data_IF_368864160578
#
_entry.id   IF_368864160578
#
_cell.length_a   1.000
_cell.length_b   1.000
_cell.length_c   1.000
_cell.angle_alpha   90.00
_cell.angle_beta   90.00
_cell.angle_gamma   90.00
#
_symmetry.space_group_name_H-M   'P 1'
#
loop_
_entity.id
_entity.type
_entity.pdbx_description
1 polymer ?
#
# COMPACT_ATOMS: atom_id res chain seq x y z
N UNK A 1 -22.65 -0.20 -17.94
CA UNK A 1 -22.31 -1.29 -17.54
C UNK A 1 -20.56 -1.75 -18.02
N UNK A 2 -19.45 -1.31 -17.43
CA UNK A 2 -18.40 -0.55 -17.87
C UNK A 2 -17.20 -1.20 -16.69
N UNK A 3 -17.47 -2.15 -16.01
CA UNK A 3 -16.14 -2.86 -15.09
C UNK A 3 -16.01 -3.82 -15.44
N UNK A 4 -15.11 -3.99 -16.49
CA UNK A 4 -14.79 -5.93 -16.72
C UNK A 4 -13.18 -5.81 -17.78
N UNK A 5 -12.43 -4.85 -17.18
CA UNK A 5 -11.48 -4.75 -17.83
C UNK A 5 -9.87 -5.16 -17.06
N UNK A 6 -10.12 -5.46 -15.52
CA UNK A 6 -8.98 -5.70 -15.06
C UNK A 6 -8.98 -7.31 -14.98
N UNK A 7 -9.93 -8.09 -15.24
CA UNK A 7 -9.95 -9.52 -14.68
C UNK A 7 -9.43 -10.56 -16.14
N UNK A 8 -9.29 -9.83 -17.14
CA UNK A 8 -9.37 -10.85 -18.19
C UNK A 8 -8.00 -10.73 -18.84
N UNK A 9 -6.92 -9.41 -18.25
CA UNK A 9 -5.25 -9.57 -18.81
C UNK A 9 -4.48 -10.07 -18.81
N UNK A 10 -4.45 -11.34 -17.30
CA UNK A 10 -3.69 -12.49 -16.89
C UNK A 10 -3.04 -13.79 -17.83
N UNK A 11 -3.96 -13.71 -18.97
CA UNK A 11 -4.34 -15.19 -19.86
C UNK A 11 -3.83 -15.25 -21.07
N UNK A 12 -3.84 -13.57 -21.39
CA UNK A 12 -3.22 -13.43 -23.05
C UNK A 12 -1.93 -12.74 -22.96
N UNK A 13 -0.53 -13.08 -23.65
CA UNK A 13 0.79 -12.63 -23.79
C UNK A 13 0.82 -11.65 -24.25
N UNK A 14 -0.16 -10.24 -23.92
CA UNK A 14 0.25 -8.95 -24.29
C UNK A 14 0.44 -8.55 -22.92
N UNK A 15 2.31 -8.39 -22.89
CA UNK A 15 2.72 -7.57 -22.36
C UNK A 15 2.14 -5.95 -22.08
N UNK A 16 1.29 -5.66 -20.78
CA UNK A 16 0.48 -4.19 -20.93
C UNK A 16 1.58 -3.44 -20.42
N UNK A 17 1.54 -2.08 -21.75
CA UNK A 17 2.23 -1.49 -21.48
C UNK A 17 2.99 -0.70 -20.27
N UNK A 18 3.54 -0.76 -19.61
CA UNK A 18 4.37 -0.22 -18.66
C UNK A 18 3.67 1.31 -17.54
N UNK A 19 2.56 1.10 -17.21
CA UNK A 19 1.80 2.03 -16.10
C UNK A 19 2.70 2.60 -15.15
N UNK A 20 2.89 4.01 -16.02
CA UNK A 20 3.82 5.19 -14.99
C UNK A 20 2.43 5.43 -14.17
N UNK A 21 2.56 5.17 -13.00
CA UNK A 21 1.64 6.01 -11.87
C UNK A 21 1.86 7.04 -11.95
N UNK A 22 0.81 8.23 -12.24
CA UNK A 22 0.86 9.88 -11.74
C UNK A 22 0.82 10.15 -10.65
N UNK A 23 2.10 11.36 -10.89
CA UNK A 23 2.25 11.83 -9.35
C UNK A 23 1.03 12.44 -8.51
N UNK A 24 1.39 12.58 -7.26
CA UNK A 24 0.28 13.48 -6.05
C UNK A 24 -0.13 14.55 -6.81
N UNK A 25 1.20 15.60 -7.34
CA UNK A 25 0.65 17.03 -7.95
C UNK A 25 -0.46 16.71 -9.26
N UNK A 26 0.39 15.78 -10.08
CA UNK A 26 -1.08 15.71 -11.24
C UNK A 26 -2.01 15.06 -10.85
N UNK A 27 -2.33 14.64 -10.02
CA UNK A 27 -3.78 13.88 -9.52
C UNK A 27 -4.50 15.53 -8.90
N UNK A 28 -3.78 16.16 -7.89
CA UNK A 28 -4.30 17.15 -7.37
C UNK A 28 -4.59 18.33 -8.48
N UNK A 29 -3.75 18.25 -9.67
CA UNK A 29 -4.26 18.85 -10.88
C UNK A 29 -5.42 18.71 -11.20
N UNK A 30 -5.49 17.31 -11.62
CA UNK A 30 -6.59 16.74 -12.04
C UNK A 30 -7.58 16.95 -11.39
N UNK A 31 -8.02 16.86 -10.57
CA UNK A 31 -8.96 17.38 -8.97
C UNK A 31 -9.87 18.53 -9.32
N UNK A 32 -8.47 19.42 -9.62
CA UNK A 32 -9.63 21.11 -9.77
C UNK A 32 -9.60 21.11 -11.14
N UNK A 33 -9.04 20.60 -12.46
CA UNK A 33 -9.42 20.53 -13.93
C UNK A 33 -10.69 19.65 -14.24
N UNK A 34 -11.09 18.20 -13.66
CA UNK A 34 -12.06 17.86 -13.79
C UNK A 34 -13.52 18.01 -13.16
N UNK A 35 -14.16 18.40 -13.47
CA UNK A 35 -15.47 18.07 -12.62
C UNK A 35 -16.26 17.19 -12.83
N UNK A 36 -16.54 16.64 -13.74
CA UNK A 36 -16.98 15.10 -13.93
C UNK A 36 -16.48 14.19 -12.31
N UNK A 37 -17.77 13.59 -12.33
CA UNK A 37 -17.95 12.95 -10.87
C UNK A 37 -17.18 11.48 -11.10
N UNK A 38 -17.15 10.72 -12.41
CA UNK A 38 -16.50 9.60 -12.64
C UNK A 38 -14.95 9.84 -12.24
N UNK A 39 -14.65 10.90 -12.91
CA UNK A 39 -13.12 11.14 -12.64
C UNK A 39 -12.59 11.19 -11.96
N UNK A 40 -13.31 11.93 -11.07
CA UNK A 40 -12.84 12.62 -8.95
C UNK A 40 -12.93 11.10 -8.70
N UNK A 41 -13.96 10.45 -8.84
CA UNK A 41 -14.08 8.84 -8.53
C UNK A 41 -12.72 8.61 -8.30
N UNK A 42 -12.31 8.41 -9.99
CA UNK A 42 -11.54 7.26 -10.11
C UNK A 42 -10.13 8.14 -8.82
N UNK A 43 -9.71 9.33 -9.20
CA UNK A 43 -8.74 9.78 -8.50
C UNK A 43 -8.59 9.56 -6.79
N UNK A 44 -10.08 9.52 -6.08
CA UNK A 44 -10.01 8.87 -4.83
C UNK A 44 -9.78 7.75 -4.59
N UNK A 45 -10.14 6.94 -5.67
CA UNK A 45 -9.89 5.31 -5.56
C UNK A 45 -8.23 5.11 -5.55
N UNK A 46 -7.97 5.82 -6.55
CA UNK A 46 -6.29 5.65 -6.63
C UNK A 46 -5.46 6.25 -5.21
N UNK A 47 -5.92 7.65 -4.66
CA UNK A 47 -5.48 7.53 -3.54
C UNK A 47 -5.53 6.79 -2.48
N UNK A 48 -6.99 5.79 -2.32
CA UNK A 48 -7.19 5.14 -1.46
C UNK A 48 -6.41 4.23 -1.51
N UNK A 49 -5.63 3.46 -2.69
CA UNK A 49 -5.06 2.29 -3.27
C UNK A 49 -4.01 2.61 -2.62
N UNK A 50 -3.54 3.91 -2.70
CA UNK A 50 -1.96 4.66 -2.20
C UNK A 50 -1.93 3.92 -0.58
N UNK A 51 -3.08 4.68 -0.04
CA UNK A 51 -3.10 4.77 1.64
C UNK A 51 -2.80 3.26 2.00
N UNK A 52 -4.33 2.07 1.52
CA UNK A 52 -3.81 0.97 1.96
C UNK A 52 -2.03 0.03 1.84
N UNK A 53 -1.60 0.57 0.46
CA UNK A 53 -0.11 0.16 0.67
C UNK A 53 0.66 0.80 1.22
N UNK A 54 0.71 1.94 1.86
CA UNK A 54 0.84 2.31 3.00
C UNK A 54 0.97 1.92 4.54
N UNK A 55 -0.45 1.52 4.44
CA UNK A 55 -0.53 0.66 5.63
C UNK A 55 -0.31 -0.66 5.90
N UNK A 56 -0.14 -1.45 4.97
CA UNK A 56 0.39 -2.98 4.77
C UNK A 56 1.78 -2.68 4.90
N UNK A 57 2.41 -1.67 4.55
CA UNK A 57 3.85 -1.59 5.44
C UNK A 57 3.67 -1.16 6.49
N UNK A 58 3.46 -0.54 7.10
CA UNK A 58 3.17 -0.06 8.77
C UNK A 58 3.28 -1.52 9.24
N UNK A 59 1.70 -2.28 8.98
CA UNK A 59 1.78 -3.54 9.40
C UNK A 59 3.09 -4.43 9.49
N UNK A 60 3.50 -4.62 8.53
CA UNK A 60 4.52 -5.56 7.95
C UNK A 60 5.78 -5.32 8.64
N UNK A 61 5.87 -3.93 9.32
CA UNK A 61 6.94 -3.17 9.73
C UNK A 61 7.00 -3.60 11.11
N UNK A 62 5.45 -3.93 11.75
CA UNK A 62 5.28 -4.37 13.40
C UNK A 62 5.59 -5.88 13.02
N UNK A 63 4.99 -6.64 12.03
CA UNK A 63 5.02 -8.06 11.66
C UNK A 63 6.67 -8.69 12.01
N UNK A 64 7.99 -7.43 11.04
CA UNK A 64 8.93 -7.86 11.09
C UNK A 64 9.77 -7.51 12.77
N UNK A 65 9.27 -6.60 13.59
CA UNK A 65 9.81 -6.22 14.75
C UNK A 65 9.65 -7.48 15.67
N UNK A 66 8.20 -7.76 16.00
CA UNK A 66 7.64 -9.36 16.59
C UNK A 66 8.28 -10.63 16.11
N UNK A 67 8.64 -10.84 14.78
CA UNK A 67 9.14 -11.64 14.51
C UNK A 67 10.90 -11.71 14.71
N UNK A 68 11.21 -10.59 15.39
CA UNK A 68 12.65 -10.44 15.44
C UNK A 68 12.59 -10.70 16.94
N UNK A 69 11.67 -10.31 17.59
CA UNK A 69 11.93 -10.46 18.94
C UNK A 69 11.44 -12.28 19.64
N UNK A 70 10.90 -12.99 18.64
CA UNK A 70 10.07 -14.31 18.65
C UNK A 70 11.78 -15.57 18.81
N UNK A 71 12.81 -15.44 18.63
CA UNK A 71 13.79 -16.65 18.63
C UNK A 71 14.70 -16.18 17.52
N UNK A 72 16.30 -16.40 17.75
CA UNK A 72 17.40 -15.88 17.01
C UNK A 72 17.13 -16.72 15.75
N UNK A 73 16.67 -17.86 15.33
CA UNK A 73 16.78 -18.11 14.52
C UNK A 73 16.51 -17.88 12.76
N UNK A 74 17.00 -17.71 11.75
CA UNK A 74 16.50 -17.70 10.71
C UNK A 74 15.23 -18.12 9.86
N UNK A 75 14.26 -17.95 10.23
CA UNK A 75 13.10 -19.06 10.16
C UNK A 75 12.49 -18.13 8.80
N UNK A 76 12.45 -19.03 7.77
CA UNK A 76 11.49 -19.15 6.06
C UNK A 76 10.39 -17.39 6.16
N UNK A 77 9.75 -17.44 7.51
CA UNK A 77 8.63 -16.31 7.67
C UNK A 77 9.86 -15.31 7.83
N UNK A 78 10.45 -14.97 8.06
CA UNK A 78 11.42 -13.26 8.51
C UNK A 78 11.96 -13.31 7.34
N UNK A 79 12.22 -14.00 6.42
CA UNK A 79 12.73 -13.81 4.98
C UNK A 79 11.66 -13.43 4.28
N UNK A 80 10.13 -14.11 4.00
CA UNK A 80 9.05 -13.54 3.50
C UNK A 80 8.70 -12.14 4.01
N UNK A 81 8.88 -11.77 4.99
CA UNK A 81 8.39 -10.84 5.93
C UNK A 81 9.20 -9.54 5.36
N UNK A 82 10.76 -9.47 5.04
CA UNK A 82 11.87 -8.95 4.79
C UNK A 82 11.56 -8.61 3.08
N UNK A 83 11.25 -9.83 2.37
CA UNK A 83 10.85 -9.32 1.01
C UNK A 83 9.76 -8.64 1.00
N UNK A 84 8.50 -8.92 1.37
CA UNK A 84 7.24 -8.41 1.47
C UNK A 84 7.58 -6.70 1.51
N UNK A 85 8.45 -6.19 2.81
CA UNK A 85 8.69 -4.90 3.28
C UNK A 85 9.41 -4.77 2.02
N UNK A 86 10.34 -4.83 1.62
CA UNK A 86 11.13 -4.64 0.61
C UNK A 86 10.12 -4.05 -0.74
N UNK A 87 9.62 -4.90 -1.04
CA UNK A 87 8.47 -4.99 -2.07
C UNK A 87 7.31 -3.72 -1.91
N UNK A 88 6.87 -3.87 -0.76
CA UNK A 88 6.00 -2.51 -0.39
C UNK A 88 6.96 -1.20 -0.36
N UNK A 89 8.00 -1.52 -0.14
CA UNK A 89 8.93 -0.19 -0.31
C UNK A 89 9.19 0.51 -1.82
N UNK A 90 9.49 -1.19 -2.39
CA UNK A 90 10.01 0.21 -4.15
C UNK A 90 8.53 0.47 -4.46
N UNK A 91 7.26 -0.29 -4.46
CA UNK A 91 5.59 0.46 -4.70
C UNK A 91 5.29 1.62 -4.58
N UNK A 92 5.81 1.93 -2.70
CA UNK A 92 5.91 3.32 -2.24
C UNK A 92 6.92 4.61 -2.64
N UNK A 93 7.76 4.06 -3.34
CA UNK A 93 8.66 4.96 -3.95
C UNK A 93 8.47 5.44 -5.44
N UNK A 94 7.66 3.95 -5.85
CA UNK A 94 7.09 4.48 -7.29
C UNK A 94 5.97 4.84 -7.66
N UNK A 95 5.03 5.45 -6.70
CA UNK A 95 3.80 5.64 -6.30
C UNK A 95 4.16 7.27 -6.08
N UNK A 96 5.37 8.03 -5.32
CA UNK A 96 5.73 9.01 -4.93
C UNK A 96 5.29 9.16 -3.62
N UNK A 97 4.55 10.68 -3.15
CA UNK A 97 3.71 11.20 -2.21
C UNK A 97 2.61 10.39 -1.98
N UNK A 98 1.94 9.53 -1.16
CA UNK A 98 1.45 9.50 -0.57
C UNK A 98 0.24 10.92 -0.03
N UNK A 99 -0.84 11.18 0.21
CA UNK A 99 -1.28 12.18 0.77
C UNK A 99 -1.06 11.69 2.49
N UNK A 100 -0.74 12.71 3.19
CA UNK A 100 -0.16 12.22 4.90
C UNK A 100 -1.25 11.34 5.29
N UNK A 101 -0.45 9.97 5.82
CA UNK A 101 -1.00 8.71 6.46
C UNK A 101 -1.80 9.35 7.51
N UNK A 102 -3.38 8.91 7.38
CA UNK A 102 -4.18 8.99 8.71
C UNK A 102 -3.37 8.76 9.76
N UNK A 103 -3.02 9.57 11.06
CA UNK A 103 -2.09 9.48 12.22
C UNK A 103 -2.97 8.03 12.57
N UNK A 104 -2.45 7.11 12.42
CA UNK A 104 -3.14 5.51 12.92
C UNK A 104 -3.39 6.52 14.63
N UNK A 105 -4.44 6.08 14.85
CA UNK A 105 -5.12 6.89 15.90
C UNK A 105 -4.46 6.12 17.21
N UNK A 106 -4.10 7.17 17.99
CA UNK A 106 -3.34 6.69 19.29
C UNK A 106 -3.42 5.13 19.52
N UNK A 107 -5.17 4.80 19.87
CA UNK A 107 -5.29 3.71 20.28
C UNK A 107 -4.46 2.43 19.33
N UNK A 108 -4.72 2.59 18.04
CA UNK A 108 -4.31 1.53 16.87
C UNK A 108 -3.03 1.27 17.39
N UNK A 109 -1.91 3.00 17.54
CA UNK A 109 -0.46 3.05 17.80
C UNK A 109 -0.21 2.46 19.46
N UNK A 110 -1.27 2.58 20.53
CA UNK A 110 -0.98 1.79 21.69
C UNK A 110 -1.22 0.41 22.05
N UNK A 111 -2.15 -0.03 20.59
CA UNK A 111 -2.31 -1.40 20.59
C UNK A 111 -0.68 -1.86 19.87
N UNK A 112 -0.63 -1.28 18.80
CA UNK A 112 0.91 -1.75 18.05
C UNK A 112 2.18 -1.78 19.35
N UNK A 113 2.17 -0.60 20.19
CA UNK A 113 3.26 -0.39 21.40
C UNK A 113 3.17 -1.69 22.57
N UNK A 114 2.21 -2.12 22.78
CA UNK A 114 1.78 -2.98 23.83
C UNK A 114 2.28 -4.56 23.70
N UNK A 115 2.88 -5.08 24.51
CA UNK A 115 3.43 -6.44 24.26
C UNK A 115 2.24 -7.08 24.34
N UNK A 116 1.72 -7.98 23.92
CA UNK A 116 0.40 -8.85 24.13
C UNK A 116 0.68 -9.99 25.49
N UNK A 117 -0.33 -10.21 26.05
CA UNK A 117 -0.32 -10.56 27.66
C UNK A 117 0.32 -12.14 26.88
N UNK A 118 0.85 -12.63 27.24
CA UNK A 118 2.06 -13.49 27.59
C UNK A 118 0.96 -14.81 27.94
N UNK A 119 0.62 -16.18 26.85
CA UNK A 119 -0.28 -17.11 27.40
C UNK A 119 0.57 -18.35 27.61
#
# INVERSE_FOLDING_TARGET
>A
MYYCIFIQYQRCNMALPQFDPPAYDELQSWWRQYRNKDIRRLILEVQAQRYAVAELRMLVEVACRRAEEDTPDPDRRRDLLRALRRRLQEEIQRVGRIYAPVEMSEETKRKMRAPLPRR
#
